data_IF_397214852719
#
_entry.id   IF_397214852719
#
_cell.length_a   1.000
_cell.length_b   1.000
_cell.length_c   1.000
_cell.angle_alpha   90.00
_cell.angle_beta   90.00
_cell.angle_gamma   90.00
#
_symmetry.space_group_name_H-M   'P 1'
#
loop_
_entity.id
_entity.type
_entity.pdbx_description
1 polymer ?
#
# COMPACT_ATOMS: atom_id res chain seq x y z
N UNK A 1 -9.05 -5.69 -9.60
CA UNK A 1 -8.45 -4.65 -8.30
C UNK A 1 -6.96 -4.02 -8.41
N UNK A 2 -6.01 -4.88 -8.83
CA UNK A 2 -5.16 -4.27 -9.51
C UNK A 2 -4.76 -3.13 -10.29
N UNK A 3 -5.82 -2.44 -11.11
CA UNK A 3 -5.54 -1.14 -11.55
C UNK A 3 -5.99 -0.38 -10.76
N UNK A 4 -7.28 -0.90 -9.89
CA UNK A 4 -7.66 0.77 -9.01
C UNK A 4 -6.81 0.77 -7.81
N UNK A 5 -5.87 0.17 -7.56
CA UNK A 5 -4.92 0.08 -6.52
C UNK A 5 -3.67 0.85 -6.78
N UNK A 6 -3.14 0.64 -7.76
CA UNK A 6 -1.74 1.19 -8.43
C UNK A 6 -1.58 2.67 -8.73
N UNK A 7 -3.00 3.31 -9.02
CA UNK A 7 -3.26 4.58 -8.99
C UNK A 7 -3.92 4.94 -7.81
N UNK A 8 -3.05 6.08 -6.89
CA UNK A 8 -3.62 6.63 -5.90
C UNK A 8 -5.25 7.51 -6.61
N UNK A 9 -5.13 8.15 -7.23
CA UNK A 9 -6.71 8.90 -7.90
C UNK A 9 -7.59 7.81 -8.66
N UNK A 10 -7.47 6.88 -9.06
CA UNK A 10 -8.70 6.17 -9.06
C UNK A 10 -8.37 5.37 -7.14
N UNK A 11 -7.51 4.65 -6.71
CA UNK A 11 -8.28 4.41 -5.09
C UNK A 11 -8.79 5.25 -4.16
N UNK A 12 -8.61 6.72 -4.45
CA UNK A 12 -8.97 7.79 -3.09
C UNK A 12 -10.49 7.09 -3.66
N UNK A 13 -11.07 7.83 -4.82
CA UNK A 13 -12.28 8.09 -5.01
C UNK A 13 -12.95 6.29 -4.41
N UNK A 14 -12.64 5.32 -4.78
CA UNK A 14 -12.94 3.71 -4.49
C UNK A 14 -12.84 3.96 -2.71
N UNK A 15 -11.58 3.98 -1.93
CA UNK A 15 -11.75 4.37 -0.65
C UNK A 15 -12.86 4.96 -0.04
N UNK A 16 -12.80 6.49 -0.02
CA UNK A 16 -14.13 7.28 0.96
C UNK A 16 -15.06 7.48 0.07
N UNK A 17 -15.30 7.17 -1.33
CA UNK A 17 -16.40 7.79 -2.17
C UNK A 17 -17.65 7.27 -1.29
N UNK A 18 -17.94 6.13 -0.72
CA UNK A 18 -19.28 5.38 -0.25
C UNK A 18 -19.11 6.71 1.33
N UNK A 19 -18.15 6.42 1.92
CA UNK A 19 -18.15 7.50 3.15
C UNK A 19 -18.55 9.28 2.80
N UNK A 20 -18.06 9.77 1.37
CA UNK A 20 -18.65 10.66 0.85
C UNK A 20 -20.15 10.95 0.35
N UNK A 21 -20.90 9.44 0.03
CA UNK A 21 -21.97 9.76 0.22
C UNK A 21 -23.03 9.98 0.87
N UNK A 22 -22.48 9.31 2.60
CA UNK A 22 -22.99 9.09 3.05
C UNK A 22 -22.79 10.48 4.16
N UNK A 23 -21.88 11.12 3.29
CA UNK A 23 -21.65 12.46 4.40
C UNK A 23 -22.68 13.56 3.55
N UNK A 24 -22.49 13.37 2.00
CA UNK A 24 -23.48 14.22 1.31
C UNK A 24 -25.19 14.14 1.41
N UNK A 25 -25.60 12.93 2.14
CA UNK A 25 -26.96 12.60 2.19
C UNK A 25 -27.35 13.10 3.73
N UNK A 26 -26.20 13.02 4.31
CA UNK A 26 -25.99 12.57 6.16
C UNK A 26 -26.96 14.25 6.45
N UNK A 27 -27.53 14.08 7.90
CA UNK A 27 -27.62 15.52 8.53
C UNK A 27 -26.64 15.57 9.39
N UNK A 28 -26.60 16.96 10.22
CA UNK A 28 -25.45 17.96 10.77
C UNK A 28 -24.55 16.60 11.61
N UNK A 29 -25.27 15.89 12.19
CA UNK A 29 -24.68 15.03 13.55
C UNK A 29 -24.13 13.83 12.88
N UNK A 30 -24.64 13.01 11.82
CA UNK A 30 -23.88 11.91 10.76
C UNK A 30 -22.61 12.69 10.39
N UNK A 31 -23.00 14.03 9.92
CA UNK A 31 -21.85 14.45 9.03
C UNK A 31 -20.88 15.43 10.35
N UNK A 32 -20.38 15.30 11.06
CA UNK A 32 -19.90 15.54 12.63
C UNK A 32 -19.07 14.07 12.58
N UNK A 33 -20.03 13.43 13.30
CA UNK A 33 -19.83 11.76 13.21
C UNK A 33 -18.14 11.38 12.08
N UNK A 34 -18.47 11.52 11.12
CA UNK A 34 -17.92 11.14 9.64
C UNK A 34 -17.31 12.20 9.32
N UNK A 35 -16.58 13.29 9.39
CA UNK A 35 -15.91 14.21 9.45
C UNK A 35 -14.47 13.88 9.49
N UNK A 36 -13.97 13.51 10.71
CA UNK A 36 -12.94 13.48 11.51
C UNK A 36 -12.30 12.29 10.44
N UNK A 37 -13.14 11.07 10.38
CA UNK A 37 -12.01 9.80 9.99
C UNK A 37 -12.13 10.25 7.60
N UNK A 38 -13.15 11.37 7.67
CA UNK A 38 -13.25 11.28 6.26
C UNK A 38 -11.70 12.22 5.53
N UNK A 39 -11.37 13.84 6.78
CA UNK A 39 -9.69 13.86 6.90
C UNK A 39 -8.97 13.33 6.88
N UNK A 40 -8.75 12.40 7.72
CA UNK A 40 -7.45 11.46 8.03
C UNK A 40 -7.58 10.64 7.17
N UNK A 41 -8.65 10.20 6.00
CA UNK A 41 -8.52 9.43 5.06
C UNK A 41 -7.84 10.42 4.19
N UNK A 42 -8.19 11.58 4.09
CA UNK A 42 -7.72 12.69 2.50
C UNK A 42 -6.44 12.79 2.77
N UNK A 43 -6.38 12.63 4.46
CA UNK A 43 -4.70 13.87 4.45
C UNK A 43 -3.46 12.22 4.14
N UNK A 44 -4.19 11.18 4.51
CA UNK A 44 -3.06 9.91 3.96
C UNK A 44 -3.48 9.75 2.68
N UNK A 45 -4.69 10.07 1.99
CA UNK A 45 -4.52 9.76 0.77
C UNK A 45 -3.41 10.58 -0.17
N UNK A 46 -3.29 11.87 0.18
CA UNK A 46 -2.45 12.45 -0.34
C UNK A 46 -0.81 12.55 -0.03
N UNK A 47 -1.02 12.19 1.13
CA UNK A 47 0.68 12.91 1.91
C UNK A 47 1.84 12.47 0.69
N UNK A 48 1.86 11.08 0.05
CA UNK A 48 2.96 10.74 -1.11
C UNK A 48 1.94 11.37 -2.25
N UNK A 49 1.63 11.63 -2.71
CA UNK A 49 0.62 11.91 -3.68
C UNK A 49 1.90 12.13 -5.00
N UNK A 50 2.21 12.01 -6.20
CA UNK A 50 2.60 13.14 -7.21
C UNK A 50 1.66 13.03 -8.30
N UNK A 51 0.85 13.67 -8.62
CA UNK A 51 -0.23 13.57 -8.98
C UNK A 51 0.16 13.23 -10.81
N UNK A 52 1.06 14.40 -11.35
CA UNK A 52 1.94 13.54 -12.79
C UNK A 52 2.00 12.28 -13.06
N UNK A 53 2.55 11.99 -12.04
CA UNK A 53 3.08 10.01 -12.45
C UNK A 53 1.41 9.23 -12.14
N UNK A 54 0.79 9.99 -11.42
CA UNK A 54 -0.77 9.13 -11.08
C UNK A 54 -1.40 9.05 -12.27
N UNK A 55 -1.55 10.56 -12.93
CA UNK A 55 -2.06 10.70 -14.11
C UNK A 55 -1.75 9.48 -15.47
N UNK A 56 -0.08 9.29 -15.57
CA UNK A 56 0.22 8.51 -16.22
C UNK A 56 0.28 7.14 -16.22
N UNK A 57 0.36 6.74 -14.93
CA UNK A 57 0.05 5.34 -14.68
C UNK A 57 -1.40 4.84 -15.01
N UNK A 58 -2.12 5.75 -14.37
CA UNK A 58 -3.81 5.44 -14.77
C UNK A 58 -4.39 5.66 -16.49
N UNK A 59 -4.02 5.98 -16.59
CA UNK A 59 -3.59 6.15 -18.52
C UNK A 59 -3.33 4.82 -18.98
N UNK A 60 -1.57 4.62 -18.96
CA UNK A 60 -1.45 3.60 -19.26
C UNK A 60 -1.77 1.94 -18.72
N UNK A 61 -2.78 1.78 -17.68
CA UNK A 61 -3.47 0.81 -16.86
C UNK A 61 -4.75 0.75 -17.80
N UNK A 62 -5.72 2.35 -18.25
CA UNK A 62 -6.23 2.10 -18.73
C UNK A 62 -6.52 1.34 -20.55
N UNK A 63 -5.81 1.90 -20.87
CA UNK A 63 -5.06 1.46 -22.46
C UNK A 63 -4.93 0.27 -22.59
N UNK A 64 -4.27 -0.39 -21.55
CA UNK A 64 -3.51 -1.47 -21.18
C UNK A 64 -5.21 -2.62 -21.09
N UNK A 65 -5.63 -1.81 -20.16
CA UNK A 65 -7.31 -2.63 -20.30
C UNK A 65 -8.04 -3.10 -21.18
N UNK A 66 -8.60 -1.69 -22.24
CA UNK A 66 -9.12 -1.40 -22.86
C UNK A 66 -8.82 -2.41 -24.22
N UNK A 67 -7.36 -2.73 -24.40
CA UNK A 67 -6.82 -3.30 -25.50
C UNK A 67 -6.02 -5.02 -24.55
N UNK A 68 -6.21 -5.67 -23.49
CA UNK A 68 -6.09 -6.68 -23.18
C UNK A 68 -7.05 -7.54 -22.59
N UNK A 69 -7.86 -6.63 -21.84
CA UNK A 69 -9.39 -7.53 -21.16
C UNK A 69 -10.00 -8.23 -22.14
N UNK A 70 -10.53 -9.25 -22.03
CA UNK A 70 -11.87 -9.91 -22.90
C UNK A 70 -13.02 -9.65 -22.15
N UNK A 71 -13.10 -8.65 -21.25
CA UNK A 71 -14.59 -8.46 -20.82
C UNK A 71 -14.25 -6.87 -19.66
N UNK A 72 -14.12 -5.94 -20.45
CA UNK A 72 -14.22 -5.00 -19.84
C UNK A 72 -15.49 -3.87 -19.36
N UNK A 73 -15.61 -3.19 -18.40
CA UNK A 73 -16.72 -2.82 -17.75
C UNK A 73 -17.09 -1.87 -18.65
N UNK A 74 -18.53 -1.71 -19.07
CA UNK A 74 -19.54 -1.18 -19.61
C UNK A 74 -18.94 0.42 -20.05
N UNK A 75 -19.05 1.20 -18.93
CA UNK A 75 -18.06 2.23 -18.84
C UNK A 75 -17.23 2.79 -19.38
N UNK A 76 -16.44 1.70 -19.22
CA UNK A 76 -14.47 1.97 -20.01
C UNK A 76 -15.16 1.68 -21.56
N UNK A 77 -15.72 0.78 -21.61
CA UNK A 77 -15.82 0.16 -23.30
C UNK A 77 -16.23 1.27 -23.81
N UNK A 78 -17.79 2.19 -23.69
CA UNK A 78 -17.80 3.68 -24.12
C UNK A 78 -16.98 4.39 -24.40
N UNK A 79 -15.90 5.17 -23.29
CA UNK A 79 -14.84 5.43 -23.05
C UNK A 79 -13.97 5.34 -24.47
N UNK A 80 -13.93 4.26 -24.17
CA UNK A 80 -12.32 3.43 -25.20
C UNK A 80 -13.02 3.71 -26.44
N UNK A 81 -14.34 3.84 -26.97
CA UNK A 81 -15.45 3.83 -28.24
C UNK A 81 -14.88 5.50 -28.63
N UNK A 82 -15.56 6.15 -27.43
CA UNK A 82 -15.33 7.48 -27.65
C UNK A 82 -13.81 8.07 -28.28
N UNK A 83 -12.55 7.48 -27.43
CA UNK A 83 -11.24 8.04 -27.37
C UNK A 83 -10.31 6.95 -28.29
N UNK A 84 -11.20 6.43 -29.05
CA UNK A 84 -10.13 5.57 -30.00
C UNK A 84 -9.05 4.45 -29.01
N UNK A 85 -9.68 3.82 -28.17
CA UNK A 85 -8.85 3.51 -26.95
C UNK A 85 -7.53 4.16 -26.24
N UNK A 86 -7.48 5.30 -26.79
CA UNK A 86 -6.50 6.61 -25.98
C UNK A 86 -6.99 6.96 -24.88
N UNK A 87 -6.99 6.89 -23.50
CA UNK A 87 -7.51 7.59 -22.45
C UNK A 87 -7.02 8.89 -22.01
N UNK A 88 -5.83 8.74 -22.88
CA UNK A 88 -4.78 10.17 -22.08
C UNK A 88 -5.31 11.57 -22.36
N UNK A 89 -6.14 11.91 -23.06
CA UNK A 89 -6.89 12.97 -23.24
C UNK A 89 -8.12 13.19 -21.91
N UNK A 90 -8.72 12.17 -22.03
CA UNK A 90 -9.51 11.65 -21.30
C UNK A 90 -9.61 11.86 -19.44
N UNK A 91 -8.17 10.95 -18.98
CA UNK A 91 -8.05 11.54 -18.25
C UNK A 91 -7.41 12.87 -17.82
N UNK A 92 -6.22 13.51 -18.51
CA UNK A 92 -6.04 14.61 -18.20
C UNK A 92 -7.30 15.85 -17.91
N UNK A 93 -8.76 15.79 -18.68
CA UNK A 93 -9.63 16.63 -18.65
C UNK A 93 -10.75 15.85 -17.12
N UNK A 94 -10.35 14.80 -17.08
CA UNK A 94 -11.15 14.40 -15.62
C UNK A 94 -10.10 14.86 -14.37
N UNK A 95 -9.32 14.89 -14.17
CA UNK A 95 -8.17 15.20 -13.21
C UNK A 95 -8.93 16.95 -13.11
N UNK A 96 -8.80 17.48 -14.47
CA UNK A 96 -8.70 18.93 -14.12
C UNK A 96 -10.46 19.06 -13.70
N UNK A 97 -11.28 18.43 -13.42
CA UNK A 97 -12.39 18.46 -13.12
C UNK A 97 -13.06 17.79 -12.05
N UNK A 98 -12.21 17.25 -11.17
CA UNK A 98 -12.42 16.21 -10.55
C UNK A 98 -12.21 16.87 -8.91
N UNK A 99 -13.39 16.41 -8.30
CA UNK A 99 -13.02 17.05 -6.43
C UNK A 99 -11.82 16.14 -5.99
N UNK A 100 -11.60 15.23 -6.49
CA UNK A 100 -10.16 13.75 -6.25
C UNK A 100 -8.66 14.04 -7.09
N UNK A 101 -8.69 15.85 -7.40
CA UNK A 101 -7.44 16.13 -8.40
C UNK A 101 -7.17 16.70 -6.64
N UNK A 102 -7.25 17.18 -5.60
CA UNK A 102 -6.26 17.46 -4.62
C UNK A 102 -7.36 17.51 -3.65
N UNK A 103 -6.57 17.36 -2.02
CA UNK A 103 -6.84 17.81 -0.96
C UNK A 103 -7.89 18.93 -0.77
N UNK A 104 -7.01 19.56 -1.36
CA UNK A 104 -8.04 20.78 -1.25
C UNK A 104 -9.64 21.02 -1.68
N UNK A 105 -9.44 20.79 -2.97
CA UNK A 105 -10.75 20.10 -3.81
C UNK A 105 -11.49 19.09 -2.88
N UNK A 106 -11.32 18.54 -2.29
CA UNK A 106 -12.42 17.89 -1.19
C UNK A 106 -11.97 18.02 -0.12
N UNK A 107 -11.64 18.72 0.65
CA UNK A 107 -12.08 19.47 1.49
C UNK A 107 -13.11 20.93 1.20
N UNK A 108 -12.73 21.54 0.34
CA UNK A 108 -13.92 22.55 0.02
C UNK A 108 -15.00 22.01 -0.71
N UNK A 109 -15.60 20.57 -0.98
CA UNK A 109 -16.21 19.68 -1.34
C UNK A 109 -16.57 19.09 -0.04
N UNK A 110 -16.20 19.29 1.28
CA UNK A 110 -16.55 18.60 2.53
C UNK A 110 -17.14 20.05 3.30
N UNK A 111 -17.18 21.06 2.94
CA UNK A 111 -17.96 22.39 3.41
C UNK A 111 -18.83 22.54 2.85
N UNK A 112 -19.07 21.99 1.76
CA UNK A 112 -20.19 21.94 0.64
C UNK A 112 -20.83 21.06 0.29
N UNK A 113 -20.71 20.10 1.10
CA UNK A 113 -20.86 18.60 0.08
C UNK A 113 -22.44 18.46 -0.64
N UNK A 114 -22.21 18.20 -1.93
CA UNK A 114 -23.65 18.03 -2.96
C UNK A 114 -23.52 16.57 -3.51
N UNK A 115 -24.85 15.67 -3.73
CA UNK A 115 -24.40 14.34 -3.65
C UNK A 115 -24.53 14.35 -5.42
N UNK A 116 -24.98 15.39 -6.13
CA UNK A 116 -25.29 15.49 -7.66
C UNK A 116 -23.71 15.83 -7.45
N UNK A 117 -22.55 16.51 -7.46
CA UNK A 117 -21.23 16.92 -7.57
C UNK A 117 -20.50 15.49 -7.65
N UNK A 118 -20.83 14.67 -6.33
CA UNK A 118 -20.22 13.65 -6.44
C UNK A 118 -20.26 12.21 -7.48
N UNK A 119 -21.95 12.70 -7.46
CA UNK A 119 -22.54 11.26 -8.77
C UNK A 119 -21.34 11.56 -10.22
N UNK A 120 -21.76 13.09 -10.30
CA UNK A 120 -21.17 13.32 -11.82
C UNK A 120 -19.43 13.70 -11.59
N UNK A 121 -19.01 13.32 -10.78
CA UNK A 121 -17.44 13.47 -10.81
C UNK A 121 -16.56 12.07 -11.88
N UNK A 122 -16.22 12.81 -12.64
CA UNK A 122 -15.38 11.76 -13.81
C UNK A 122 -14.49 10.97 -12.82
N UNK A 123 -13.60 11.22 -11.76
CA UNK A 123 -12.71 10.23 -10.88
C UNK A 123 -13.79 8.88 -9.68
N UNK A 124 -14.70 9.40 -9.94
CA UNK A 124 -15.55 8.73 -9.25
C UNK A 124 -16.42 7.95 -9.93
N UNK A 125 -17.13 8.42 -10.78
CA UNK A 125 -17.48 7.12 -12.14
C UNK A 125 -16.85 6.19 -12.56
N UNK A 126 -15.57 6.70 -13.02
CA UNK A 126 -14.58 5.39 -13.64
C UNK A 126 -13.96 4.59 -12.37
N UNK A 127 -13.61 5.31 -11.16
CA UNK A 127 -13.39 4.04 -9.75
C UNK A 127 -14.94 3.29 -9.66
N UNK A 128 -16.11 3.73 -9.91
CA UNK A 128 -17.25 3.28 -9.07
C UNK A 128 -17.65 2.19 -10.87
N UNK A 129 -17.22 2.42 -11.61
CA UNK A 129 -17.97 1.29 -12.69
C UNK A 129 -16.76 0.13 -12.68
N UNK A 130 -15.51 1.02 -12.83
CA UNK A 130 -14.22 -0.71 -12.34
C UNK A 130 -14.88 -1.45 -11.28
N UNK A 131 -15.08 -1.05 -9.94
CA UNK A 131 -15.52 -1.68 -8.92
C UNK A 131 -16.85 -2.52 -8.93
N UNK A 132 -17.53 -2.17 -9.74
CA UNK A 132 -18.76 -2.91 -10.07
C UNK A 132 -18.62 -3.72 -11.29
N UNK A 133 -17.65 -4.09 -12.06
CA UNK A 133 -17.26 -4.80 -12.77
C UNK A 133 -16.49 -5.48 -11.84
N UNK A 134 -15.30 -5.29 -10.90
CA UNK A 134 -14.64 -6.26 -10.22
C UNK A 134 -15.67 -7.26 -9.77
N UNK A 135 -17.27 -6.18 -9.10
CA UNK A 135 -17.92 -7.56 -8.03
C UNK A 135 -19.01 -7.91 -8.71
N UNK A 136 -18.70 -7.96 -9.69
CA UNK A 136 -20.05 -9.28 -10.55
C UNK A 136 -19.57 -10.65 -10.52
N UNK A 137 -20.05 -11.44 -10.07
CA UNK A 137 -19.38 -12.59 -9.87
C UNK A 137 -19.92 -13.43 -11.46
N UNK A 138 -18.62 -13.92 -11.94
CA UNK A 138 -19.25 -14.39 -13.57
C UNK A 138 -19.84 -16.06 -12.86
N UNK A 139 -21.10 -16.40 -13.00
CA UNK A 139 -21.39 -17.56 -12.57
C UNK A 139 -20.22 -18.95 -13.12
N UNK A 140 -20.14 -19.13 -14.46
CA UNK A 140 -18.91 -19.73 -14.91
C UNK A 140 -17.69 -19.66 -14.31
N UNK A 141 -17.20 -18.77 -13.78
CA UNK A 141 -16.32 -18.88 -13.09
C UNK A 141 -15.70 -19.03 -11.91
N UNK A 142 -17.14 -18.99 -11.21
CA UNK A 142 -17.19 -19.56 -9.89
C UNK A 142 -17.19 -21.05 -10.09
N UNK A 143 -17.85 -21.87 -10.61
CA UNK A 143 -17.90 -23.59 -10.85
C UNK A 143 -15.97 -23.71 -11.41
N UNK A 144 -15.57 -22.91 -11.93
CA UNK A 144 -14.26 -23.20 -12.27
C UNK A 144 -13.16 -23.17 -11.09
N UNK A 145 -13.73 -21.89 -10.49
CA UNK A 145 -12.69 -21.59 -9.24
C UNK A 145 -12.78 -22.64 -8.05
N UNK A 146 -14.13 -23.37 -7.93
CA UNK A 146 -14.71 -23.82 -6.51
C UNK A 146 -14.13 -25.68 -7.36
N UNK A 147 -13.78 -25.76 -8.23
CA UNK A 147 -12.87 -27.47 -8.51
C UNK A 147 -11.20 -27.13 -8.84
N UNK A 148 -10.96 -25.72 -9.05
CA UNK A 148 -9.37 -25.24 -8.68
C UNK A 148 -8.99 -25.26 -7.63
N UNK A 149 -9.78 -24.71 -6.79
CA UNK A 149 -9.66 -25.00 -5.33
C UNK A 149 -9.49 -25.93 -4.50
N UNK A 150 -10.62 -27.26 -4.92
CA UNK A 150 -10.57 -28.40 -4.52
C UNK A 150 -9.29 -29.01 -4.90
N UNK A 151 -8.74 -28.71 -6.15
CA UNK A 151 -8.05 -29.69 -6.91
C UNK A 151 -6.48 -29.13 -6.20
N UNK A 152 -6.67 -27.73 -5.73
CA UNK A 152 -5.39 -27.17 -4.96
C UNK A 152 -5.32 -27.62 -3.71
N UNK A 153 -6.68 -28.08 -3.10
CA UNK A 153 -6.24 -28.68 -1.01
C UNK A 153 -5.91 -30.50 -1.79
N UNK A 154 -5.99 -30.49 -2.63
CA UNK A 154 -5.63 -32.35 -2.22
C UNK A 154 -3.97 -32.16 -2.90
N UNK A 155 -3.76 -31.30 -4.00
CA UNK A 155 -2.40 -31.39 -4.12
C UNK A 155 -1.50 -30.67 -2.49
N UNK A 156 -1.99 -29.70 -2.33
CA UNK A 156 -1.14 -29.25 -1.00
C UNK A 156 -1.05 -30.53 0.28
N UNK A 157 -2.45 -30.95 0.11
CA UNK A 157 -2.51 -32.40 0.98
C UNK A 157 -1.25 -33.69 0.24
N UNK A 158 -1.45 -33.63 -1.02
CA UNK A 158 -0.44 -34.85 -1.14
C UNK A 158 1.04 -33.81 -0.64
N UNK A 159 1.54 -32.91 -1.07
CA UNK A 159 2.77 -31.90 -0.91
C UNK A 159 3.22 -32.31 0.73
N UNK A 160 2.30 -32.05 1.53
CA UNK A 160 2.94 -32.49 2.83
C UNK A 160 2.47 -34.24 3.44
N UNK A 161 2.16 -35.16 2.77
CA UNK A 161 2.26 -36.55 2.86
C UNK A 161 3.48 -36.90 2.44
N UNK A 162 3.89 -35.93 1.53
CA UNK A 162 5.31 -37.03 0.68
C UNK A 162 6.13 -36.96 1.22
N UNK A 163 6.58 -35.66 2.35
CA UNK A 163 7.80 -34.68 2.96
C UNK A 163 7.24 -34.89 4.99
N UNK A 164 6.71 -36.07 5.34
CA UNK A 164 6.11 -35.93 6.55
C UNK A 164 6.83 -35.51 7.98
N UNK A 165 7.94 -35.48 7.46
CA UNK A 165 9.44 -34.47 8.27
C UNK A 165 9.59 -33.31 8.09
N UNK A 166 9.30 -32.70 7.59
CA UNK A 166 9.09 -31.26 6.53
C UNK A 166 8.83 -30.55 7.16
N UNK A 167 9.49 -29.24 7.56
CA UNK A 167 8.98 -27.93 8.32
C UNK A 167 7.90 -27.42 7.21
N UNK A 168 7.01 -27.87 7.22
CA UNK A 168 5.99 -26.92 6.96
C UNK A 168 4.85 -25.66 7.91
N UNK A 169 5.16 -24.50 7.05
CA UNK A 169 4.42 -23.54 8.05
C UNK A 169 3.28 -22.89 7.40
N UNK A 170 2.00 -22.55 7.65
CA UNK A 170 0.69 -22.06 6.98
C UNK A 170 0.82 -20.70 6.56
N UNK A 171 0.45 -20.05 5.84
CA UNK A 171 0.60 -19.21 4.97
C UNK A 171 -0.57 -18.24 6.31
N UNK A 172 -0.05 -16.55 6.02
CA UNK A 172 -0.79 -15.88 7.10
C UNK A 172 -2.79 -15.75 7.00
N UNK A 173 -2.72 -15.82 8.09
CA UNK A 173 -4.00 -16.10 8.20
C UNK A 173 -4.91 -15.56 9.25
N UNK A 174 -3.66 -14.52 10.13
CA UNK A 174 -4.74 -13.24 10.89
C UNK A 174 -3.94 -13.75 12.46
N UNK A 175 -3.64 -15.07 12.75
CA UNK A 175 -3.47 -15.46 13.65
C UNK A 175 -1.74 -14.86 14.33
N UNK A 176 -1.90 -15.66 15.78
CA UNK A 176 -0.39 -14.96 16.10
C UNK A 176 0.55 -15.72 16.01
N UNK A 177 1.42 -14.84 15.50
CA UNK A 177 3.44 -15.75 14.84
C UNK A 177 4.55 -15.18 15.37
N UNK A 178 5.13 -16.16 15.97
CA UNK A 178 6.09 -15.79 16.34
C UNK A 178 7.56 -16.02 15.83
N UNK A 179 8.44 -15.10 15.15
CA UNK A 179 9.60 -15.46 14.37
C UNK A 179 10.76 -15.24 15.64
N UNK A 180 11.67 -16.06 15.65
CA UNK A 180 12.81 -16.46 16.78
C UNK A 180 14.58 -16.83 15.91
N UNK A 181 15.14 -16.79 16.32
CA UNK A 181 16.49 -16.94 16.08
C UNK A 181 18.11 -16.92 16.72
N UNK A 182 18.66 -17.12 16.43
CA UNK A 182 19.79 -16.84 16.73
C UNK A 182 20.80 -15.46 16.26
N UNK A 183 21.52 -14.69 17.12
CA UNK A 183 22.45 -14.10 16.39
C UNK A 183 23.43 -14.98 16.13
N UNK A 184 23.72 -14.72 14.60
CA UNK A 184 24.91 -15.22 13.91
C UNK A 184 25.16 -14.21 13.09
N UNK A 185 26.67 -14.78 12.56
CA UNK A 185 27.56 -13.99 11.76
C UNK A 185 27.00 -14.76 10.22
N UNK A 186 27.14 -14.37 9.14
CA UNK A 186 27.15 -14.75 7.76
C UNK A 186 28.20 -16.14 7.34
N UNK A 187 27.75 -17.15 6.97
CA UNK A 187 28.77 -18.01 6.60
C UNK A 187 30.70 -17.63 6.00
N UNK A 188 31.28 -17.82 6.81
CA UNK A 188 32.75 -17.66 6.32
C UNK A 188 33.10 -17.58 5.01
N UNK A 189 33.41 -16.38 4.05
CA UNK A 189 33.97 -16.14 3.13
C UNK A 189 35.05 -16.12 3.45
N UNK A 190 35.92 -16.25 2.56
CA UNK A 190 37.67 -15.80 2.83
C UNK A 190 38.17 -14.38 1.77
N UNK A 191 36.95 -13.99 1.01
CA UNK A 191 37.03 -12.57 0.58
C UNK A 191 36.39 -11.40 1.29
N UNK A 192 36.40 -11.82 2.39
CA UNK A 192 35.34 -10.58 3.17
C UNK A 192 35.21 -11.15 4.87
N UNK A 193 35.01 -9.98 6.15
CA UNK A 193 34.83 -10.35 7.49
C UNK A 193 33.02 -10.90 7.81
N UNK A 194 32.61 -10.78 6.71
CA UNK A 194 31.25 -10.46 7.05
C UNK A 194 30.38 -12.38 8.26
N UNK A 195 31.13 -12.82 8.39
CA UNK A 195 31.18 -14.09 9.77
C UNK A 195 31.67 -13.57 10.82
N UNK A 196 32.43 -12.30 10.76
CA UNK A 196 32.96 -11.59 12.02
C UNK A 196 32.17 -10.48 12.32
N UNK A 197 31.53 -9.79 11.19
CA UNK A 197 31.19 -8.21 11.16
C UNK A 197 29.54 -8.36 10.97
N UNK A 198 28.85 -9.11 12.39
CA UNK A 198 27.44 -9.63 12.06
C UNK A 198 26.68 -8.42 12.96
N UNK A 199 27.42 -7.27 13.55
CA UNK A 199 26.63 -6.30 14.04
C UNK A 199 27.40 -5.10 13.95
N UNK A 200 26.25 -4.00 14.20
CA UNK A 200 26.63 -2.44 13.78
C UNK A 200 26.76 -1.87 15.35
N UNK A 201 27.27 -0.63 15.12
CA UNK A 201 27.54 0.22 16.73
C UNK A 201 27.02 1.57 16.14
N UNK A 202 26.89 2.12 17.67
CA UNK A 202 26.33 3.29 17.34
C UNK A 202 27.46 4.35 17.20
N UNK A 203 28.67 4.17 17.30
CA UNK A 203 30.10 4.50 16.36
C UNK A 203 29.20 5.00 14.92
N UNK A 204 28.87 3.72 13.82
CA UNK A 204 28.88 3.92 13.27
C UNK A 204 27.10 4.40 12.33
N UNK A 205 26.57 4.49 13.83
CA UNK A 205 25.17 5.47 13.55
C UNK A 205 25.61 6.81 13.65
N UNK A 206 26.83 7.28 14.23
CA UNK A 206 26.96 8.86 15.11
C UNK A 206 27.78 8.99 13.71
N UNK A 207 28.50 8.23 13.07
CA UNK A 207 29.28 8.84 11.75
C UNK A 207 28.62 9.00 10.66
N UNK A 208 26.95 8.68 10.40
CA UNK A 208 26.24 9.24 9.73
C UNK A 208 25.29 10.35 9.96
N UNK A 209 25.23 10.48 11.19
CA UNK A 209 24.53 11.47 11.43
C UNK A 209 24.74 13.24 11.05
N UNK A 210 23.17 13.66 10.68
CA UNK A 210 23.00 14.87 9.44
C UNK A 210 22.36 15.00 10.30
N UNK A 211 22.17 16.33 10.57
CA UNK A 211 21.03 17.30 11.89
C UNK A 211 19.55 17.89 10.56
N UNK A 212 18.95 17.48 10.81
CA UNK A 212 17.50 17.63 10.00
C UNK A 212 17.17 16.47 8.29
N UNK A 213 18.00 15.91 8.17
CA UNK A 213 18.08 14.98 7.27
C UNK A 213 16.78 14.11 7.66
N UNK A 214 16.13 13.34 7.30
CA UNK A 214 14.71 12.59 7.11
C UNK A 214 15.40 11.29 7.85
N UNK A 215 16.16 10.68 6.93
CA UNK A 215 17.38 9.43 7.60
C UNK A 215 18.03 9.15 8.54
N UNK A 216 19.05 10.41 8.60
CA UNK A 216 20.04 10.43 9.37
C UNK A 216 20.11 11.70 10.58
N UNK A 217 18.84 12.23 10.99
CA UNK A 217 18.80 12.57 12.01
C UNK A 217 18.63 11.93 13.18
N UNK A 218 19.91 12.31 14.30
CA UNK A 218 19.27 11.75 15.93
C UNK A 218 19.12 12.37 16.71
N UNK A 219 18.23 11.83 17.88
CA UNK A 219 17.86 12.54 18.75
C UNK A 219 19.12 13.35 19.26
N UNK A 220 18.64 14.52 20.21
CA UNK A 220 20.21 15.07 20.86
C UNK A 220 20.78 14.15 22.52
N UNK A 221 19.52 13.59 22.82
CA UNK A 221 19.97 12.67 24.13
C UNK A 221 20.65 11.33 23.45
N UNK A 222 20.84 10.87 22.10
CA UNK A 222 21.32 9.66 21.88
C UNK A 222 22.78 10.36 21.37
N UNK A 223 22.80 11.39 21.04
CA UNK A 223 24.66 12.09 20.74
C UNK A 223 25.31 12.24 21.90
N UNK A 224 24.29 12.54 22.78
CA UNK A 224 24.87 13.14 24.31
C UNK A 224 25.11 12.10 25.01
N UNK A 225 24.61 10.93 25.15
CA UNK A 225 24.77 9.27 25.91
C UNK A 225 26.29 8.72 25.20
N UNK A 226 25.99 9.17 23.83
CA UNK A 226 27.70 8.75 22.78
C UNK A 226 28.69 9.19 23.42
N UNK A 227 28.91 10.84 23.52
CA UNK A 227 29.71 11.85 24.34
C UNK A 227 30.03 11.37 25.26
N UNK A 228 29.15 11.02 25.93
CA UNK A 228 29.57 10.24 27.48
C UNK A 228 30.06 8.77 28.04
N UNK A 229 29.86 8.20 26.71
CA UNK A 229 30.08 6.51 26.77
C UNK A 229 29.22 5.80 27.83
N UNK A 230 28.37 6.91 28.10
CA UNK A 230 27.03 6.37 28.97
C UNK A 230 25.96 5.11 28.14
N UNK A 231 26.56 4.37 27.99
CA UNK A 231 25.80 2.70 27.67
C UNK A 231 24.89 1.83 28.70
N UNK A 232 25.23 2.26 30.29
CA UNK A 232 24.23 1.63 31.05
C UNK A 232 25.24 -0.55 30.94
N UNK A 233 24.29 -0.91 31.39
CA UNK A 233 24.51 -2.71 31.13
C UNK A 233 24.44 -2.94 29.47
N UNK A 234 24.07 -2.19 28.88
CA UNK A 234 23.91 -2.13 27.15
C UNK A 234 25.53 -2.37 26.05
N UNK A 235 26.25 -2.09 26.99
CA UNK A 235 28.23 -2.23 26.69
C UNK A 235 28.66 -3.57 26.61
N UNK A 236 29.25 -3.66 24.97
CA UNK A 236 29.66 -4.54 24.94
C UNK A 236 30.85 -4.83 25.82
N UNK A 237 31.75 -6.08 25.76
CA UNK A 237 32.94 -6.53 26.39
C UNK A 237 33.73 -5.54 25.99
N UNK A 238 33.97 -4.77 24.93
CA UNK A 238 35.02 -3.52 24.40
C UNK A 238 34.53 -2.21 24.51
N UNK A 239 33.65 -2.14 25.21
CA UNK A 239 33.02 -0.90 25.30
C UNK A 239 32.62 -0.08 24.59
N UNK A 240 31.78 -0.69 23.13
CA UNK A 240 30.48 -0.37 22.25
C UNK A 240 29.29 -0.79 22.76
N UNK A 241 28.49 0.17 22.00
CA UNK A 241 27.24 -0.43 21.79
C UNK A 241 26.85 -0.30 20.66
N UNK A 242 26.08 -2.31 20.73
CA UNK A 242 25.90 -2.68 19.25
C UNK A 242 24.39 -2.23 19.47
N UNK A 243 23.83 -2.12 17.87
CA UNK A 243 22.94 -1.64 17.77
C UNK A 243 22.02 -2.25 16.91
N UNK A 244 22.37 -3.13 15.88
CA UNK A 244 21.70 -3.74 14.50
C UNK A 244 22.74 -4.99 15.03
N UNK A 245 21.95 -6.44 14.74
CA UNK A 245 22.74 -7.40 14.54
C UNK A 245 22.30 -8.38 13.59
N UNK A 246 22.65 -9.26 12.57
CA UNK A 246 22.21 -10.21 12.29
C UNK A 246 21.38 -11.48 13.10
N UNK A 247 20.61 -11.89 12.54
CA UNK A 247 20.12 -13.44 12.79
C UNK A 247 19.47 -14.36 11.93
N UNK A 248 19.28 -15.85 11.96
CA UNK A 248 18.74 -16.65 11.59
C UNK A 248 17.22 -17.18 11.78
N UNK A 249 16.56 -15.73 11.99
CA UNK A 249 14.99 -15.54 12.30
C UNK A 249 13.97 -16.56 11.00
N UNK A 250 13.71 -17.34 11.15
CA UNK A 250 12.47 -18.14 10.09
C UNK A 250 10.91 -17.26 10.31
#
# INVERSE_FOLDING_TARGET
MGMIRSSAIATLPYTIGSGLEVYAAGDEARRKDILPRLKSAIDAGYEKMYLPLEEQVLIDELNLYAKKAGNIAPYVAELAAKNNNDFTAYIKESVKNSIFASAERLNNYLENPNAEILANDPLYKLSSALISKYRQEDPSLKVEQDKFDGAYRKYVAGVLASNPKGKFYPDANSTLRLSYGSIKGLPQDPRNDADKNFYTTLKGTIAKYKKGDEEFDLPQRLMDLYKNKDYGRYADKKGYLPVNFLSDND
#
